data_IF_487247975212
#
_entry.id   IF_487247975212
#
_cell.length_a   1.000
_cell.length_b   1.000
_cell.length_c   1.000
_cell.angle_alpha   90.00
_cell.angle_beta   90.00
_cell.angle_gamma   90.00
#
_symmetry.space_group_name_H-M   'P 1'
#
loop_
_entity.id
_entity.type
_entity.pdbx_description
1 polymer ?
#
# COMPACT_ATOMS: atom_id res chain seq x y z
N UNK A 1 -10.06 18.91 -0.57
CA UNK A 1 -10.59 17.43 -1.31
C UNK A 1 -10.48 16.25 -0.39
N UNK A 2 -11.63 15.66 -0.52
CA UNK A 2 -12.39 14.93 -0.19
C UNK A 2 -11.22 13.43 0.04
N UNK A 3 -10.43 13.00 0.86
CA UNK A 3 -9.66 12.08 1.22
C UNK A 3 -9.81 10.88 0.78
N UNK A 4 -9.12 10.25 -0.61
CA UNK A 4 -9.87 9.37 -1.42
C UNK A 4 -9.34 7.30 -0.59
N UNK A 5 -10.42 7.00 0.12
CA UNK A 5 -10.05 5.78 0.77
C UNK A 5 -10.05 4.88 0.01
N UNK A 6 -8.82 3.49 -0.10
CA UNK A 6 -8.70 2.52 -0.71
C UNK A 6 -8.99 1.53 0.33
N UNK A 7 -9.49 1.45 1.63
CA UNK A 7 -10.07 0.23 2.36
C UNK A 7 -10.62 -0.69 1.83
N UNK A 8 -11.32 -0.75 0.89
CA UNK A 8 -11.83 -1.79 -0.03
C UNK A 8 -10.86 -2.38 -1.02
N UNK A 9 -10.75 -1.74 -1.57
CA UNK A 9 -9.31 -1.46 -2.56
C UNK A 9 -8.16 -2.55 -2.09
N UNK A 10 -7.75 -2.12 -1.37
CA UNK A 10 -6.23 -2.66 -0.51
C UNK A 10 -6.47 -4.07 -0.10
N UNK A 11 -7.60 -4.72 -0.41
CA UNK A 11 -8.05 -6.23 -0.41
C UNK A 11 -6.95 -7.04 -1.35
N UNK A 12 -7.48 -6.59 -2.59
CA UNK A 12 -6.05 -6.96 -3.06
C UNK A 12 -4.59 -7.18 -3.35
N UNK A 13 -4.31 -6.16 -2.68
CA UNK A 13 -3.05 -7.03 -1.81
C UNK A 13 -2.73 -7.94 -1.67
N UNK A 14 -3.37 -8.90 -0.85
CA UNK A 14 -3.42 -10.77 -0.32
C UNK A 14 -3.50 -10.99 -2.17
N UNK A 15 -3.74 -11.06 -3.58
CA UNK A 15 -3.99 -12.23 -4.40
C UNK A 15 -2.54 -12.85 -4.59
N UNK A 16 -2.87 -13.74 -4.57
CA UNK A 16 -1.21 -14.39 -4.32
C UNK A 16 -0.73 -14.99 -6.43
N UNK A 17 -0.26 -16.05 -5.87
CA UNK A 17 0.27 -16.44 -7.56
C UNK A 17 -0.70 -16.82 -8.24
N UNK A 18 -0.88 -16.02 -9.51
CA UNK A 18 -1.57 -16.88 -10.41
C UNK A 18 -2.70 -16.35 -10.59
N UNK A 19 -2.66 -15.24 -9.55
CA UNK A 19 -4.36 -14.17 -9.63
C UNK A 19 -4.32 -13.17 -10.45
N UNK A 20 -5.15 -13.23 -10.82
CA UNK A 20 -5.10 -11.62 -11.86
C UNK A 20 -5.56 -10.54 -11.26
N UNK A 21 -4.74 -9.46 -11.14
CA UNK A 21 -5.14 -8.34 -10.66
C UNK A 21 -5.56 -6.99 -11.36
N UNK A 22 -6.67 -6.51 -10.87
CA UNK A 22 -7.50 -5.42 -11.70
C UNK A 22 -7.91 -4.57 -10.45
N UNK A 23 -7.59 -3.31 -10.99
CA UNK A 23 -7.70 -2.30 -9.86
C UNK A 23 -6.93 -0.56 -10.34
N UNK A 24 -6.50 0.08 -9.28
CA UNK A 24 -5.56 1.44 -9.97
C UNK A 24 -4.06 1.08 -9.69
N UNK A 25 -3.62 2.00 -10.76
CA UNK A 25 -2.43 1.51 -11.33
C UNK A 25 -1.50 1.91 -9.46
N UNK A 26 -2.05 2.77 -8.53
CA UNK A 26 -1.29 2.84 -7.34
C UNK A 26 -1.12 1.62 -6.52
N UNK A 27 -2.22 0.56 -6.25
CA UNK A 27 -2.07 -0.40 -5.66
C UNK A 27 -1.30 -1.43 -6.10
N UNK A 28 -1.24 -1.48 -7.51
CA UNK A 28 -0.66 -2.42 -8.51
C UNK A 28 0.95 -2.00 -8.08
N UNK A 29 1.20 -1.08 -8.16
CA UNK A 29 2.74 -0.56 -7.39
C UNK A 29 3.01 -0.96 -6.44
N UNK A 30 2.13 -0.53 -5.01
CA UNK A 30 2.25 -1.09 -3.65
C UNK A 30 2.24 -2.64 -3.96
N UNK A 31 1.49 -3.24 -4.58
CA UNK A 31 1.72 -4.67 -4.41
C UNK A 31 3.08 -5.54 -4.90
N UNK A 32 3.64 -4.56 -6.16
CA UNK A 32 4.76 -4.70 -6.55
C UNK A 32 6.00 -4.93 -5.71
N UNK A 33 5.84 -4.07 -4.82
CA UNK A 33 6.81 -3.12 -3.69
C UNK A 33 7.18 -4.25 -2.45
N UNK A 34 5.80 -5.32 -2.53
CA UNK A 34 5.44 -5.94 -2.04
C UNK A 34 6.31 -7.31 -1.73
N UNK A 35 5.70 -7.63 -2.91
CA UNK A 35 6.26 -8.80 -3.50
C UNK A 35 7.61 -8.63 -4.17
N UNK A 36 8.25 -7.42 -4.14
CA UNK A 36 9.69 -7.59 -4.16
C UNK A 36 10.55 -7.83 -3.10
N UNK A 37 9.83 -8.11 -1.74
CA UNK A 37 10.31 -7.83 -0.46
C UNK A 37 10.56 -6.40 -0.03
N UNK A 38 10.02 -5.30 -0.45
CA UNK A 38 10.47 -4.18 0.86
C UNK A 38 9.52 -4.17 2.19
N UNK A 39 10.44 -4.50 3.27
CA UNK A 39 9.76 -4.43 4.39
C UNK A 39 9.69 -3.51 5.44
N UNK A 40 9.73 -2.25 4.80
CA UNK A 40 10.05 -1.11 5.51
C UNK A 40 9.66 0.04 4.34
N UNK A 41 8.28 0.54 4.80
CA UNK A 41 8.16 2.35 4.05
C UNK A 41 8.36 3.58 5.19
N UNK A 42 8.79 4.04 4.65
CA UNK A 42 8.34 5.56 5.34
C UNK A 42 8.18 6.96 4.62
N UNK A 43 7.45 8.04 4.96
CA UNK A 43 7.17 9.04 4.74
C UNK A 43 6.94 10.08 5.44
N UNK A 44 7.10 11.36 4.58
CA UNK A 44 6.94 12.32 4.97
C UNK A 44 4.68 13.21 4.59
N UNK A 45 4.97 14.16 5.08
CA UNK A 45 3.77 15.47 4.66
C UNK A 45 3.97 15.57 3.81
N UNK A 46 3.56 15.90 2.30
CA UNK A 46 3.89 16.33 0.66
C UNK A 46 5.06 15.90 0.17
N UNK A 47 5.65 14.38 0.69
CA UNK A 47 6.30 14.08 -0.52
C UNK A 47 6.05 13.54 -1.55
N UNK A 48 6.57 13.30 -2.55
CA UNK A 48 6.28 13.10 -4.17
C UNK A 48 5.22 11.85 -4.17
N UNK A 49 5.52 10.46 -3.19
CA UNK A 49 5.03 9.47 -3.37
C UNK A 49 3.70 9.74 -2.19
N UNK A 50 2.73 11.01 -1.30
CA UNK A 50 2.50 10.66 -0.66
C UNK A 50 0.49 10.40 -0.90
N UNK A 51 0.43 10.04 -2.03
CA UNK A 51 -0.76 9.13 -2.05
C UNK A 51 -0.58 7.78 -1.93
N UNK A 52 0.81 7.56 -2.11
CA UNK A 52 0.85 5.83 -1.96
C UNK A 52 1.20 5.44 -0.92
N UNK A 53 1.12 6.90 0.35
CA UNK A 53 1.43 6.55 1.40
C UNK A 53 -0.27 6.52 2.18
N UNK A 54 -1.35 7.30 1.57
CA UNK A 54 -2.51 6.90 1.66
C UNK A 54 -2.79 5.69 1.65
N UNK A 55 -2.45 4.93 0.48
CA UNK A 55 -2.83 3.30 0.41
C UNK A 55 -2.06 2.49 1.26
N UNK A 56 -0.87 2.45 2.03
CA UNK A 56 -0.34 2.09 2.65
C UNK A 56 -0.79 2.21 4.19
N UNK A 57 -1.15 3.95 4.44
CA UNK A 57 -1.77 3.68 5.77
C UNK A 57 -3.55 2.39 5.42
N UNK A 58 -4.01 2.57 4.51
CA UNK A 58 -5.34 2.17 4.19
C UNK A 58 -5.05 0.32 4.59
N UNK A 59 -3.92 0.11 3.85
CA UNK A 59 -3.39 -1.42 3.78
C UNK A 59 -2.79 -1.75 5.24
N UNK A 60 -2.79 -1.14 6.70
CA UNK A 60 -1.94 -1.51 7.98
C UNK A 60 -2.19 -2.85 8.59
N UNK A 61 -3.25 -3.29 8.26
CA UNK A 61 -3.25 -4.61 9.04
C UNK A 61 -2.98 -6.00 7.42
N UNK A 62 -2.69 -5.45 7.14
CA UNK A 62 -2.38 -6.54 5.30
C UNK A 62 -0.66 -6.17 5.72
N UNK A 63 -0.50 -5.08 6.17
CA UNK A 63 1.38 -4.91 5.97
C UNK A 63 1.38 -5.88 7.58
N UNK A 64 1.25 -5.70 8.83
CA UNK A 64 1.50 -6.15 9.58
C UNK A 64 1.02 -7.54 9.60
N UNK A 65 0.53 -8.36 8.52
CA UNK A 65 0.27 -9.67 8.45
C UNK A 65 1.14 -9.85 7.70
N UNK A 66 1.87 -9.13 6.85
CA UNK A 66 2.68 -9.56 6.00
C UNK A 66 4.31 -9.42 7.01
N UNK A 67 4.35 -8.42 7.67
CA UNK A 67 5.86 -8.46 8.50
C UNK A 67 6.02 -7.23 7.99
N UNK A 68 5.24 -6.39 7.18
CA UNK A 68 6.18 -4.81 6.40
C UNK A 68 5.61 -3.80 7.63
N UNK A 69 6.92 -3.30 7.68
CA UNK A 69 6.88 -1.70 9.15
C UNK A 69 6.07 -0.76 7.95
N UNK A 70 5.45 -0.01 8.21
CA UNK A 70 5.19 1.15 7.83
C UNK A 70 4.84 2.54 8.81
N UNK A 71 5.82 3.89 8.24
CA UNK A 71 5.54 4.76 9.22
C UNK A 71 5.14 5.95 8.63
N UNK A 72 4.35 6.83 9.43
CA UNK A 72 4.44 8.57 8.43
C UNK A 72 4.95 9.29 9.76
N UNK A 73 6.06 9.68 8.66
CA UNK A 73 6.75 10.80 9.53
C UNK A 73 6.05 12.15 10.08
N UNK A 74 5.59 12.50 10.89
CA UNK A 74 5.00 13.58 10.73
C UNK A 74 6.14 14.73 10.91
#
# INVERSE_FOLDING_TARGET
MAERSFAKEVQSLRLGEGEEFRGEGILAVTKALLQSGVAYVGGYQGAPISHLMDVLADAQDILRELGVHFESSA
#
